data_IF_114968889306
#
_entry.id   IF_114968889306
#
_cell.length_a   1.000
_cell.length_b   1.000
_cell.length_c   1.000
_cell.angle_alpha   90.00
_cell.angle_beta   90.00
_cell.angle_gamma   90.00
#
_symmetry.space_group_name_H-M   'P 1'
#
loop_
_entity.id
_entity.type
_entity.pdbx_description
1 polymer ?
#
# COMPACT_ATOMS: atom_id res chain seq x y z
N UNK A 1 -1.51 -9.43 -7.60
CA UNK A 1 -1.13 -7.76 -7.03
C UNK A 1 0.22 -7.59 -8.58
N UNK A 2 1.41 -8.39 -8.09
CA UNK A 2 2.26 -8.12 -9.50
C UNK A 2 1.91 -8.01 -10.42
N UNK A 3 0.94 -8.80 -11.09
CA UNK A 3 0.49 -8.54 -12.58
C UNK A 3 -0.43 -6.57 -12.19
N UNK A 4 -0.67 -6.52 -11.65
CA UNK A 4 -1.48 -4.87 -11.25
C UNK A 4 -0.41 -3.96 -11.30
N UNK A 5 0.64 -4.06 -10.64
CA UNK A 5 1.83 -3.30 -10.74
C UNK A 5 2.56 -3.16 -12.13
N UNK A 6 2.54 -4.47 -12.69
CA UNK A 6 3.23 -4.50 -14.20
C UNK A 6 2.21 -3.64 -15.32
N UNK A 7 0.81 -3.76 -14.86
CA UNK A 7 0.04 -3.14 -16.05
C UNK A 7 0.09 -1.68 -15.51
N UNK A 8 0.50 -1.10 -13.97
CA UNK A 8 0.07 0.52 -13.82
C UNK A 8 1.76 1.14 -14.52
N UNK A 9 2.72 -0.03 -13.81
CA UNK A 9 4.04 0.62 -14.94
C UNK A 9 4.60 0.68 -16.68
N UNK A 10 3.58 -0.60 -17.21
CA UNK A 10 3.01 -0.48 -18.70
C UNK A 10 2.56 0.82 -19.23
N UNK A 11 1.63 1.70 -18.55
CA UNK A 11 1.26 2.87 -19.06
C UNK A 11 2.31 4.14 -19.22
N UNK A 12 3.13 4.47 -18.69
CA UNK A 12 4.26 5.13 -17.76
C UNK A 12 5.83 5.07 -17.87
N UNK A 13 6.27 3.13 -18.53
CA UNK A 13 7.05 2.81 -18.85
C UNK A 13 7.44 2.15 -20.61
N UNK A 14 8.76 2.07 -20.69
CA UNK A 14 9.06 1.46 -22.12
C UNK A 14 8.85 0.12 -22.16
N UNK A 15 7.49 -1.11 -22.73
CA UNK A 15 6.77 -1.86 -22.33
C UNK A 15 8.04 -3.05 -22.09
N UNK A 16 8.55 -3.12 -23.10
CA UNK A 16 9.94 -4.57 -23.05
C UNK A 16 11.16 -3.82 -21.80
N UNK A 17 10.75 -2.76 -21.23
CA UNK A 17 11.68 -2.87 -19.87
C UNK A 17 11.46 -3.00 -18.41
N UNK A 18 9.51 -3.41 -18.68
CA UNK A 18 8.80 -3.60 -17.47
C UNK A 18 9.18 -4.93 -17.39
N UNK A 19 10.16 -5.34 -15.75
CA UNK A 19 10.28 -6.17 -15.45
C UNK A 19 9.98 -7.06 -13.82
N UNK A 20 9.82 -8.37 -13.95
CA UNK A 20 9.83 -8.67 -12.48
C UNK A 20 11.03 -9.09 -11.61
N UNK A 21 11.62 -8.12 -10.75
CA UNK A 21 12.73 -8.37 -10.67
C UNK A 21 13.48 -9.65 -9.31
N UNK A 22 12.05 -9.52 -8.84
CA UNK A 22 12.06 -10.33 -7.42
C UNK A 22 10.78 -10.36 -7.35
N UNK A 23 10.48 -11.96 -7.33
CA UNK A 23 8.81 -12.93 -7.02
C UNK A 23 8.97 -13.15 -5.68
N UNK A 24 7.89 -13.33 -4.72
CA UNK A 24 7.41 -13.47 -3.54
C UNK A 24 8.41 -13.51 -2.64
N UNK A 25 9.60 -13.02 -2.37
CA UNK A 25 10.40 -12.79 -1.62
C UNK A 25 10.40 -12.29 -0.20
N UNK A 26 10.33 -13.47 1.23
CA UNK A 26 10.18 -13.83 2.42
C UNK A 26 10.84 -12.49 2.98
N UNK A 27 10.38 -11.70 3.34
CA UNK A 27 10.57 -10.49 4.32
C UNK A 27 10.09 -10.52 5.44
N UNK A 28 10.89 -10.20 6.54
CA UNK A 28 10.77 -10.39 8.25
C UNK A 28 11.03 -9.74 8.80
N UNK A 29 9.63 -8.96 9.51
CA UNK A 29 9.89 -8.09 10.51
C UNK A 29 9.99 -8.54 12.08
N UNK A 30 10.08 -8.01 13.27
CA UNK A 30 9.89 -8.21 14.68
C UNK A 30 8.08 -8.64 14.61
N UNK A 31 7.50 -8.63 13.88
CA UNK A 31 5.88 -8.86 14.19
C UNK A 31 5.62 -9.17 13.38
N UNK A 32 5.33 -9.58 11.61
CA UNK A 32 4.69 -10.16 10.72
C UNK A 32 6.32 -10.49 9.47
N UNK A 33 5.58 -11.84 8.50
CA UNK A 33 6.71 -12.12 7.71
C UNK A 33 5.59 -11.57 6.51
N UNK A 34 6.20 -11.34 5.53
CA UNK A 34 5.58 -10.81 4.49
C UNK A 34 6.23 -11.31 2.82
N UNK A 35 5.45 -11.42 2.30
CA UNK A 35 5.89 -11.96 0.72
C UNK A 35 6.32 -10.47 0.04
N UNK A 36 7.16 -9.82 -0.36
CA UNK A 36 7.08 -8.87 -1.55
C UNK A 36 7.69 -9.04 -2.84
N UNK A 37 7.46 -8.40 -3.55
CA UNK A 37 7.79 -8.56 -5.12
C UNK A 37 8.34 -7.52 -5.37
N UNK A 38 9.60 -7.33 -6.71
CA UNK A 38 9.51 -5.96 -7.26
C UNK A 38 9.50 -5.67 -8.56
N UNK A 39 8.92 -4.54 -8.91
CA UNK A 39 8.69 -4.63 -9.93
C UNK A 39 9.17 -3.27 -10.80
N UNK A 40 9.89 -3.18 -12.13
CA UNK A 40 10.47 -2.36 -12.26
C UNK A 40 10.43 -2.41 -13.66
N UNK A 41 10.84 -0.69 -14.56
CA UNK A 41 10.98 -0.56 -15.69
C UNK A 41 11.44 1.05 -15.77
N UNK A 42 11.81 1.23 -17.35
CA UNK A 42 12.39 2.84 -17.46
C UNK A 42 11.42 3.03 -18.04
N UNK A 43 11.23 4.81 -16.99
CA UNK A 43 10.23 5.59 -17.63
C UNK A 43 10.44 5.81 -19.14
N UNK A 44 8.77 6.63 -19.57
CA UNK A 44 9.16 7.15 -21.15
C UNK A 44 9.97 8.23 -20.84
N UNK A 45 10.59 8.89 -22.03
CA UNK A 45 11.13 10.21 -21.76
C UNK A 45 10.31 11.28 -21.90
N UNK A 46 11.02 12.21 -20.52
CA UNK A 46 9.63 13.58 -20.33
C UNK A 46 8.51 13.04 -19.44
N UNK A 47 8.36 11.60 -19.09
CA UNK A 47 7.40 11.30 -18.05
C UNK A 47 7.61 11.77 -16.60
N UNK A 48 6.46 12.44 -15.74
CA UNK A 48 6.84 13.80 -14.84
C UNK A 48 5.94 13.07 -13.92
N UNK A 49 6.75 13.26 -12.62
CA UNK A 49 6.15 12.81 -11.25
C UNK A 49 4.82 12.82 -11.50
N UNK A 50 3.77 13.71 -11.21
CA UNK A 50 2.76 13.66 -11.19
C UNK A 50 1.72 12.54 -12.26
N UNK A 51 2.53 12.18 -13.42
CA UNK A 51 1.97 10.82 -13.92
C UNK A 51 2.35 9.90 -13.52
N UNK A 52 3.22 9.55 -13.17
CA UNK A 52 4.00 8.28 -11.75
C UNK A 52 2.78 7.94 -11.19
N UNK A 53 2.52 9.04 -10.04
CA UNK A 53 1.67 9.03 -8.96
C UNK A 53 -0.02 8.69 -9.35
N UNK A 54 -0.19 9.35 -10.74
CA UNK A 54 -1.34 9.43 -10.88
C UNK A 54 -2.29 7.73 -11.35
N UNK A 55 -0.36 7.36 -12.36
CA UNK A 55 -0.54 5.26 -12.79
C UNK A 55 -0.31 4.57 -11.46
N UNK A 56 0.06 4.89 -10.53
CA UNK A 56 1.02 3.74 -9.49
C UNK A 56 -0.54 4.26 -8.45
N UNK A 57 -0.74 5.10 -8.13
CA UNK A 57 -1.34 5.35 -6.52
C UNK A 57 -3.04 5.24 -7.24
N UNK A 58 -3.99 4.98 -5.94
CA UNK A 58 -3.66 4.15 -4.96
C UNK A 58 -3.22 3.10 -5.40
N UNK A 59 -2.34 2.52 -4.38
CA UNK A 59 -1.11 1.06 -4.46
C UNK A 59 -2.54 -0.04 -4.68
N UNK A 60 -1.57 -0.89 -5.49
CA UNK A 60 -2.58 -2.23 -5.58
C UNK A 60 -3.02 -3.39 -4.67
N UNK A 61 -2.06 -3.57 -3.77
CA UNK A 61 -1.81 -3.49 -2.33
C UNK A 61 -2.51 -3.33 -1.23
N UNK A 62 -3.39 -2.07 -1.44
CA UNK A 62 -4.42 -1.09 -0.21
C UNK A 62 -5.43 -1.18 -1.16
N UNK A 63 -5.87 -1.44 -2.32
CA UNK A 63 -6.92 -1.47 -3.31
C UNK A 63 -7.43 -2.74 -3.28
N UNK A 64 -7.14 -3.30 -4.47
CA UNK A 64 -7.39 -4.52 -4.83
C UNK A 64 -7.15 -4.99 -6.05
N UNK A 65 -7.63 -5.41 -6.82
CA UNK A 65 -7.57 -6.25 -8.34
C UNK A 65 -8.88 -6.69 -8.82
N UNK A 66 -9.54 -6.28 -9.63
CA UNK A 66 -9.61 -5.22 -10.72
C UNK A 66 -9.28 -3.83 -9.88
N UNK A 67 -7.88 -3.01 -9.95
CA UNK A 67 -7.89 -2.16 -8.89
C UNK A 67 -9.47 -0.59 -8.70
N UNK A 68 -9.89 -0.04 -10.33
CA UNK A 68 -11.08 0.46 -9.90
C UNK A 68 -12.50 0.04 -9.06
N UNK A 69 -12.68 -1.10 -9.43
CA UNK A 69 -13.90 -2.07 -8.68
C UNK A 69 -13.49 -2.53 -7.43
N UNK A 70 -12.21 -2.58 -6.77
CA UNK A 70 -11.93 -2.59 -4.90
C UNK A 70 -12.23 -0.90 -5.24
N UNK A 71 -11.69 -0.54 -5.52
CA UNK A 71 -11.57 0.98 -4.75
C UNK A 71 -13.14 1.44 -4.61
N UNK A 72 -13.86 1.06 -6.33
CA UNK A 72 -15.56 1.47 -5.34
C UNK A 72 -16.62 0.73 -4.80
N UNK A 73 -15.97 -0.72 -4.53
CA UNK A 73 -16.20 -1.27 -3.08
C UNK A 73 -15.98 -1.21 -1.88
N UNK A 74 -14.80 -0.31 -1.77
CA UNK A 74 -14.15 0.11 -0.41
C UNK A 74 -14.65 1.26 0.09
N UNK A 75 -14.71 1.96 -0.93
CA UNK A 75 -15.46 3.12 -0.97
C UNK A 75 -17.02 3.56 -0.75
N UNK A 76 -17.88 1.85 -0.19
CA UNK A 76 -19.15 1.79 -0.34
C UNK A 76 -19.18 1.16 1.31
N UNK A 77 -17.72 0.11 1.31
CA UNK A 77 -18.03 -0.83 2.66
C UNK A 77 -17.39 0.45 3.86
N UNK A 78 -16.39 1.33 3.54
CA UNK A 78 -15.55 2.22 4.70
C UNK A 78 -16.47 3.32 5.15
N UNK A 79 -16.46 3.21 6.14
CA UNK A 79 -17.49 4.26 6.93
C UNK A 79 -17.08 5.56 7.06
N UNK A 80 -15.15 6.13 6.75
CA UNK A 80 -15.40 6.99 7.09
C UNK A 80 -14.05 7.15 5.45
N UNK A 81 -13.57 8.43 5.13
CA UNK A 81 -12.09 8.35 4.12
C UNK A 81 -10.62 8.01 5.28
N UNK A 82 -9.84 7.26 4.40
CA UNK A 82 -8.56 7.01 4.82
C UNK A 82 -7.49 7.86 5.49
N UNK A 83 -8.00 9.00 4.98
CA UNK A 83 -6.76 10.27 5.35
C UNK A 83 -5.33 9.89 5.13
N UNK A 84 -4.55 9.69 5.89
CA UNK A 84 -2.83 9.64 5.65
C UNK A 84 -2.87 7.98 5.07
N UNK A 85 -3.63 6.99 6.10
CA UNK A 85 -3.71 5.71 5.78
C UNK A 85 -3.51 5.09 4.52
N UNK A 86 -3.34 4.39 3.56
CA UNK A 86 -3.02 3.72 2.32
C UNK A 86 -1.94 4.89 1.32
N UNK A 87 -1.91 5.71 1.63
CA UNK A 87 -1.68 6.85 1.15
C UNK A 87 0.14 6.43 0.80
N UNK A 88 0.55 7.76 0.30
CA UNK A 88 2.48 7.48 0.69
C UNK A 88 2.91 8.83 1.21
N UNK A 89 4.45 8.51 1.77
CA UNK A 89 4.88 9.54 2.39
C UNK A 89 6.54 9.54 2.01
N UNK A 90 7.65 10.46 1.70
CA UNK A 90 8.94 10.21 1.59
C UNK A 90 9.22 11.58 0.89
N UNK A 91 10.11 11.41 -0.23
CA UNK A 91 11.03 12.57 -0.58
C UNK A 91 11.36 12.47 -2.26
N UNK A 92 11.14 13.97 -2.65
CA UNK A 92 11.62 14.13 -4.20
C UNK A 92 12.23 14.97 -4.25
N UNK A 93 13.76 14.44 -4.59
CA UNK A 93 14.83 15.47 -5.40
C UNK A 93 14.15 16.41 -5.99
N UNK A 94 14.89 17.73 -6.58
CA UNK A 94 15.00 18.44 -7.50
C UNK A 94 15.39 17.97 -8.96
N UNK A 95 15.64 16.66 -9.22
CA UNK A 95 16.51 15.70 -10.34
C UNK A 95 15.28 15.34 -10.82
N UNK A 96 13.95 15.03 -9.64
CA UNK A 96 13.23 14.15 -9.91
C UNK A 96 13.11 12.84 -9.73
N UNK A 97 14.37 12.39 -8.64
CA UNK A 97 14.17 11.25 -8.36
C UNK A 97 13.27 11.54 -7.06
N UNK A 98 12.42 10.26 -6.57
CA UNK A 98 11.90 10.11 -5.83
C UNK A 98 11.98 9.20 -4.75
N UNK A 99 11.79 8.54 -3.79
CA UNK A 99 11.17 7.46 -2.66
C UNK A 99 9.79 7.61 -2.15
N UNK A 100 9.29 7.16 -2.43
CA UNK A 100 7.72 7.02 -1.65
C UNK A 100 7.57 5.50 -0.73
N UNK A 101 7.24 5.58 0.60
CA UNK A 101 6.85 4.76 0.78
C UNK A 101 5.22 4.12 1.53
N UNK A 102 4.44 3.15 1.47
CA UNK A 102 3.16 3.47 2.01
C UNK A 102 3.08 3.68 3.51
N UNK A 103 1.78 4.34 3.58
CA UNK A 103 1.54 4.71 5.02
C UNK A 103 0.58 4.34 5.62
N UNK A 104 1.36 2.57 5.66
CA UNK A 104 1.15 1.86 6.61
C UNK A 104 1.77 1.73 8.16
N UNK A 105 1.83 0.82 8.87
CA UNK A 105 2.10 0.81 10.06
C UNK A 105 2.52 2.08 11.04
N UNK A 106 1.40 2.81 10.73
CA UNK A 106 1.84 4.52 10.88
C UNK A 106 0.89 4.65 11.96
N UNK A 107 1.29 6.27 12.82
CA UNK A 107 0.74 6.76 13.33
C UNK A 107 -0.32 8.31 12.78
N UNK A 108 -1.63 8.58 12.73
CA UNK A 108 -1.58 9.96 11.87
C UNK A 108 -2.17 10.62 13.38
N UNK A 109 -1.06 11.50 13.89
CA UNK A 109 -1.04 12.67 15.02
C UNK A 109 -1.67 13.74 15.02
N UNK A 110 -2.77 13.74 15.21
CA UNK A 110 -3.97 15.26 15.00
C UNK A 110 -3.85 15.98 16.44
N UNK A 111 -4.62 16.66 16.72
CA UNK A 111 -4.41 17.63 18.11
C UNK A 111 -4.82 17.35 19.21
N UNK A 112 -6.14 16.22 18.79
CA UNK A 112 -6.64 15.76 19.85
C UNK A 112 -7.29 14.36 19.86
N UNK A 113 -6.73 13.46 18.31
CA UNK A 113 -7.02 12.19 17.96
C UNK A 113 -5.43 11.93 17.48
N UNK A 114 -5.16 10.16 17.77
CA UNK A 114 -4.41 9.89 17.15
C UNK A 114 -5.25 8.66 16.25
N UNK A 115 -4.81 8.11 14.78
CA UNK A 115 -5.81 7.10 14.45
C UNK A 115 -4.57 6.27 13.77
N UNK A 116 -5.05 5.08 13.70
CA UNK A 116 -3.82 3.74 13.43
C UNK A 116 -4.71 2.89 12.18
N UNK A 117 -4.49 3.48 11.35
CA UNK A 117 -5.16 2.50 9.79
C UNK A 117 -4.07 1.51 10.00
N UNK A 118 -5.02 -0.28 9.89
CA UNK A 118 -4.76 -0.71 9.40
C UNK A 118 -5.83 -1.84 8.39
N UNK A 119 -5.63 -2.81 7.96
CA UNK A 119 -6.03 -3.75 6.82
C UNK A 119 -5.69 -5.15 6.25
N UNK A 120 -6.22 -5.55 5.58
CA UNK A 120 -5.97 -7.00 5.21
C UNK A 120 -6.73 -7.30 3.73
N UNK A 121 -6.29 -8.44 3.07
CA UNK A 121 -6.40 -8.41 1.44
C UNK A 121 -7.30 -9.58 1.60
N UNK A 122 -8.48 -9.38 1.10
CA UNK A 122 -9.51 -10.03 1.05
C UNK A 122 -9.44 -11.08 -0.08
N UNK A 123 -9.31 -12.28 -0.09
CA UNK A 123 -9.39 -13.00 -1.26
C UNK A 123 -10.44 -13.89 -1.30
N UNK A 124 -11.26 -14.65 -2.28
CA UNK A 124 -12.28 -15.86 -1.98
C UNK A 124 -11.97 -16.85 -0.77
N UNK A 125 -11.08 -17.45 -0.51
CA UNK A 125 -10.69 -18.23 0.33
C UNK A 125 -10.52 -17.59 1.93
N UNK A 126 -10.44 -16.50 2.15
CA UNK A 126 -10.10 -15.64 3.55
C UNK A 126 -11.08 -15.90 4.39
N UNK A 127 -11.23 -16.05 5.49
CA UNK A 127 -11.88 -16.37 6.24
C UNK A 127 -12.26 -15.51 7.73
N UNK A 128 -13.24 -14.51 7.76
CA UNK A 128 -13.57 -13.50 8.32
C UNK A 128 -12.86 -13.10 9.57
N UNK A 129 -12.81 -13.88 10.52
CA UNK A 129 -12.10 -13.82 11.93
C UNK A 129 -10.08 -14.08 11.24
N UNK A 130 -9.95 -14.81 10.59
CA UNK A 130 -8.32 -14.74 10.38
C UNK A 130 -8.07 -12.83 10.01
N UNK A 131 -8.70 -12.85 9.22
CA UNK A 131 -8.58 -11.21 8.39
C UNK A 131 -8.79 -10.22 9.97
N UNK A 132 -9.71 -10.15 10.69
CA UNK A 132 -9.68 -9.52 11.49
C UNK A 132 -8.44 -9.62 12.75
N UNK A 133 -7.79 -10.73 13.15
CA UNK A 133 -6.97 -11.44 13.54
C UNK A 133 -5.71 -10.55 13.18
N UNK A 134 -5.75 -10.94 11.29
CA UNK A 134 -4.32 -10.33 11.00
C UNK A 134 -4.67 -8.72 10.74
N UNK A 135 -5.44 -7.75 11.01
CA UNK A 135 -5.74 -6.58 10.77
C UNK A 135 -5.15 -6.02 12.16
N UNK A 136 -5.42 -6.56 13.56
CA UNK A 136 -5.08 -6.61 14.93
C UNK A 136 -3.67 -6.89 14.72
N UNK A 137 -3.09 -7.94 14.41
CA UNK A 137 -1.55 -8.16 14.63
C UNK A 137 -1.05 -7.29 13.72
N UNK A 138 -1.35 -6.56 12.78
CA UNK A 138 -0.99 -5.15 11.87
C UNK A 138 -0.97 -4.02 12.63
N UNK A 139 -2.21 -4.07 13.47
CA UNK A 139 -2.38 -2.50 14.22
C UNK A 139 -1.29 -2.47 15.75
N UNK A 140 -1.06 -3.66 16.16
CA UNK A 140 -0.66 -3.93 17.55
C UNK A 140 0.90 -3.08 17.78
N UNK A 141 1.50 -3.13 16.98
CA UNK A 141 3.12 -2.31 16.89
C UNK A 141 3.15 -0.49 17.11
N UNK A 142 1.97 0.07 16.20
CA UNK A 142 1.88 1.11 15.88
C UNK A 142 1.10 1.47 17.40
N UNK A 143 0.27 0.87 18.20
CA UNK A 143 -1.00 0.94 18.92
C UNK A 143 0.25 0.74 20.39
N UNK A 144 0.76 -0.39 20.42
CA UNK A 144 1.85 -0.62 21.49
C UNK A 144 3.17 0.93 21.89
N UNK A 145 3.17 1.40 20.37
CA UNK A 145 4.18 2.67 20.47
C UNK A 145 3.52 3.80 21.30
N UNK A 146 2.22 3.73 21.22
CA UNK A 146 1.55 5.07 22.41
C UNK A 146 1.00 4.27 23.68
N UNK A 147 1.24 3.36 24.07
CA UNK A 147 0.67 2.30 25.29
C UNK A 147 -0.85 2.54 25.11
N UNK A 148 -1.28 2.22 23.60
CA UNK A 148 -2.30 1.82 23.23
C UNK A 148 -2.50 0.10 23.61
N UNK A 149 -3.96 -0.33 23.60
CA UNK A 149 -4.19 -1.49 23.00
C UNK A 149 -5.28 -1.68 22.10
N UNK A 150 -5.26 -2.63 21.56
CA UNK A 150 -6.23 -3.02 20.73
C UNK A 150 -7.73 -2.82 21.27
N UNK A 151 -8.77 -2.16 20.21
CA UNK A 151 -9.61 -2.40 20.78
C UNK A 151 -10.69 -4.11 20.92
N UNK A 152 -11.54 -4.10 21.85
CA UNK A 152 -12.14 -5.53 22.09
C UNK A 152 -13.05 -5.70 20.95
#
# INVERSE_FOLDING_TARGET
IVDLMRNDLARICDPATVTVESLLHLESTPTVHQLVSTVAGRLHRGTTLDEVLRATLPAGSMSGAPKLAAIEILGRLEVEPRGAYAGCAGWVAASGTATLGMTIRSLLIERDRVTVGAGGGITWGSIGADEVAEVALKARAPLAAIGATLPP
#
